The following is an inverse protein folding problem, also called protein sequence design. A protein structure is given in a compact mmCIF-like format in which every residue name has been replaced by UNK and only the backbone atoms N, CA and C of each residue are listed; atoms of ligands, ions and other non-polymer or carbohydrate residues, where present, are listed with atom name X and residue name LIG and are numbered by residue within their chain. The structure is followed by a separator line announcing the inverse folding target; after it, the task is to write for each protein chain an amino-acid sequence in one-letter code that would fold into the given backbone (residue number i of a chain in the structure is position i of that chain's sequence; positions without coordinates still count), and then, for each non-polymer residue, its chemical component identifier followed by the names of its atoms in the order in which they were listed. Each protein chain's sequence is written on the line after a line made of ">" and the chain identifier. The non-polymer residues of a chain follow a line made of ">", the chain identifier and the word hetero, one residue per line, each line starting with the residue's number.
data_IF_672356550646
#
_entry.id   IF_672356550646
#
_cell.length_a   1.000
_cell.length_b   1.000
_cell.length_c   1.000
_cell.angle_alpha   90.00
_cell.angle_beta   90.00
_cell.angle_gamma   90.00
#
_symmetry.space_group_name_H-M   'P 1'
#
loop_
_entity.id
_entity.type
_entity.pdbx_description
1 polymer ?
#
# COMPACT_ATOMS: atom_id res chain seq x y z
N UNK A 1 -27.92 27.45 48.78
CA UNK A 1 -28.03 25.98 48.76
C UNK A 1 -26.66 25.17 48.79
N UNK A 2 -25.98 24.30 48.97
CA UNK A 2 -24.69 24.00 49.01
C UNK A 2 -25.25 22.98 47.86
N UNK A 3 -24.17 22.85 46.52
CA UNK A 3 -23.93 22.24 45.78
C UNK A 3 -23.00 20.66 46.43
N UNK A 4 -23.78 19.27 46.59
CA UNK A 4 -23.94 18.49 46.88
C UNK A 4 -22.01 17.71 46.80
N UNK A 5 -21.25 17.52 47.49
CA UNK A 5 -20.21 17.33 47.26
C UNK A 5 -19.94 15.94 46.25
N UNK A 6 -20.71 14.97 45.92
CA UNK A 6 -20.44 13.93 45.05
C UNK A 6 -20.74 14.41 43.52
N UNK A 7 -21.50 15.78 43.21
CA UNK A 7 -21.29 15.94 42.30
C UNK A 7 -20.17 16.99 41.64
N UNK A 8 -19.68 17.68 42.65
CA UNK A 8 -18.17 18.07 42.22
C UNK A 8 -16.94 16.85 41.91
N UNK A 9 -16.87 16.14 42.79
CA UNK A 9 -16.01 14.97 42.14
C UNK A 9 -16.04 14.23 40.73
N UNK A 10 -17.32 14.34 40.37
CA UNK A 10 -17.79 13.53 39.08
C UNK A 10 -17.73 14.23 37.77
N UNK A 11 -18.02 15.89 38.18
CA UNK A 11 -17.13 16.67 37.17
C UNK A 11 -16.03 16.64 36.92
N UNK A 12 -15.22 17.06 38.30
CA UNK A 12 -13.56 17.17 37.88
C UNK A 12 -12.87 15.79 37.10
N UNK A 13 -14.06 14.50 37.40
CA UNK A 13 -13.39 13.08 36.97
C UNK A 13 -13.73 13.52 35.56
N UNK A 14 -14.81 13.74 34.42
CA UNK A 14 -15.36 14.15 33.69
C UNK A 14 -14.40 14.83 32.68
N UNK A 15 -13.81 15.89 33.76
CA UNK A 15 -12.67 17.17 33.00
C UNK A 15 -11.61 16.50 32.85
N UNK A 16 -11.11 15.27 33.54
CA UNK A 16 -9.66 14.37 33.52
C UNK A 16 -10.21 13.37 32.33
N UNK A 17 -11.14 13.00 32.21
CA UNK A 17 -11.42 12.07 31.06
C UNK A 17 -11.34 12.70 29.59
N UNK A 18 -12.02 14.11 30.17
CA UNK A 18 -11.87 15.08 28.62
C UNK A 18 -10.66 15.03 27.99
N UNK A 19 -10.06 15.63 28.72
CA UNK A 19 -8.13 15.96 28.64
C UNK A 19 -7.44 15.03 28.04
N UNK A 20 -7.76 13.61 29.10
CA UNK A 20 -7.27 12.19 28.54
C UNK A 20 -7.25 11.94 26.96
N UNK A 21 -8.89 12.00 26.29
CA UNK A 21 -9.56 11.87 25.29
C UNK A 21 -8.61 12.74 24.44
N UNK A 22 -8.57 14.29 24.77
CA UNK A 22 -8.21 14.85 23.65
C UNK A 22 -7.05 14.62 23.16
N UNK A 23 -6.16 14.15 24.34
CA UNK A 23 -4.61 13.59 23.91
C UNK A 23 -4.35 12.65 23.34
N UNK A 24 -5.02 11.00 23.41
CA UNK A 24 -4.37 10.25 23.17
C UNK A 24 -5.38 9.84 21.94
N UNK A 25 -6.83 10.54 21.69
CA UNK A 25 -7.35 9.63 20.69
C UNK A 25 -6.12 10.36 19.19
N UNK A 26 -6.02 11.26 19.09
CA UNK A 26 -5.43 11.50 18.18
C UNK A 26 -4.49 10.52 17.27
N UNK A 27 -3.59 10.35 18.46
CA UNK A 27 -2.65 9.48 18.58
C UNK A 27 -2.93 8.05 18.08
N UNK A 28 -4.10 7.82 18.62
CA UNK A 28 -4.78 6.32 18.11
C UNK A 28 -5.48 6.24 16.81
N UNK A 29 -5.92 7.53 17.19
CA UNK A 29 -6.57 7.59 15.18
C UNK A 29 -5.52 7.88 14.13
N UNK A 30 -4.43 8.12 14.58
CA UNK A 30 -2.95 8.11 13.30
C UNK A 30 -2.72 6.80 13.51
N UNK A 31 -2.22 6.57 14.54
CA UNK A 31 -2.07 5.04 14.24
C UNK A 31 -2.90 3.93 13.69
N UNK A 32 -4.03 4.36 13.78
CA UNK A 32 -5.16 3.37 13.00
C UNK A 32 -4.65 3.85 11.31
N UNK A 33 -5.05 4.69 11.36
CA UNK A 33 -4.61 5.12 9.60
C UNK A 33 -3.29 4.69 9.30
N UNK A 34 -1.80 4.58 9.61
CA UNK A 34 -0.89 4.10 9.21
C UNK A 34 -1.30 2.51 9.22
N UNK A 35 -2.00 1.71 10.08
CA UNK A 35 -2.10 0.32 10.03
C UNK A 35 -2.73 -0.20 8.68
N UNK A 36 -4.05 0.74 8.64
CA UNK A 36 -4.81 0.77 7.49
C UNK A 36 -4.26 0.93 6.24
N UNK A 37 -3.46 1.76 6.09
CA UNK A 37 -2.55 2.21 4.73
C UNK A 37 -1.86 0.70 4.69
N UNK A 38 -1.14 0.07 5.32
CA UNK A 38 0.03 -0.39 5.30
C UNK A 38 -0.55 -1.88 4.73
N UNK A 39 -1.74 -2.56 5.59
CA UNK A 39 -3.04 -3.24 4.72
C UNK A 39 -3.34 -3.02 3.42
N UNK A 40 -3.59 -1.62 2.80
CA UNK A 40 -4.25 -1.53 1.54
C UNK A 40 -2.88 -1.87 0.78
N UNK A 41 -1.04 -1.58 1.20
CA UNK A 41 -0.46 -1.11 0.35
C UNK A 41 0.08 -3.14 0.57
N UNK A 42 -0.15 -3.79 1.44
CA UNK A 42 0.28 -5.53 1.68
C UNK A 42 -0.53 -5.66 0.54
N UNK A 43 -1.85 -5.43 0.25
CA UNK A 43 -2.93 -6.16 -0.80
C UNK A 43 -2.62 -5.77 -1.86
N UNK A 44 -2.31 -4.58 -2.12
CA UNK A 44 -2.36 -3.84 -3.43
C UNK A 44 -0.91 -5.00 -4.04
N UNK A 45 0.54 -4.68 -3.60
CA UNK A 45 1.29 -5.80 -3.55
C UNK A 45 1.00 -6.93 -3.85
N UNK A 46 0.26 -7.90 -3.14
CA UNK A 46 0.01 -9.21 -3.10
C UNK A 46 -1.21 -9.27 -4.89
N UNK A 47 -1.84 -8.30 -5.00
CA UNK A 47 -2.18 -8.39 -6.53
C UNK A 47 -1.37 -8.13 -7.43
N UNK A 48 -0.88 -7.45 -7.62
CA UNK A 48 -0.25 -7.52 -8.51
C UNK A 48 0.99 -8.40 -8.60
N UNK A 49 1.85 -8.80 -7.27
CA UNK A 49 2.62 -9.93 -7.66
C UNK A 49 2.29 -11.06 -7.31
N UNK A 50 0.85 -11.54 -7.25
CA UNK A 50 0.90 -13.20 -7.13
C UNK A 50 1.43 -13.52 -5.74
N UNK A 51 2.63 -12.79 -4.84
CA UNK A 51 2.87 -13.77 -3.60
C UNK A 51 2.08 -13.36 -2.84
N UNK A 52 2.20 -14.50 -1.82
CA UNK A 52 0.96 -15.05 -0.86
C UNK A 52 1.83 -15.18 0.31
N UNK A 53 3.16 -15.34 0.52
CA UNK A 53 3.72 -15.20 1.78
C UNK A 53 4.00 -13.72 2.27
N UNK A 54 3.34 -13.76 3.96
CA UNK A 54 3.57 -12.17 4.34
C UNK A 54 4.91 -11.89 4.17
N UNK A 55 5.72 -12.33 4.68
CA UNK A 55 7.37 -12.24 4.97
C UNK A 55 7.80 -11.36 3.55
N UNK A 56 7.70 -12.10 2.25
CA UNK A 56 7.95 -11.51 0.92
C UNK A 56 7.26 -10.10 0.86
N UNK A 57 6.11 -10.00 0.63
CA UNK A 57 5.27 -8.51 0.98
C UNK A 57 5.69 -7.63 1.58
N UNK A 58 6.20 -7.87 3.14
CA UNK A 58 6.50 -6.92 4.09
C UNK A 58 8.46 -7.08 3.72
N UNK A 59 9.01 -7.40 2.71
CA UNK A 59 9.90 -7.28 2.58
C UNK A 59 9.89 -6.16 1.46
N UNK A 60 8.56 -6.34 0.33
CA UNK A 60 9.00 -5.45 -0.58
C UNK A 60 8.53 -3.48 0.16
N UNK A 61 7.27 -3.98 0.92
CA UNK A 61 6.85 -2.74 1.76
C UNK A 61 7.85 -1.88 2.20
N UNK A 62 8.74 -2.64 2.90
CA UNK A 62 10.66 -2.79 3.72
C UNK A 62 11.05 -1.45 2.25
N UNK A 63 11.04 -2.29 1.17
CA UNK A 63 12.08 -1.33 -0.01
C UNK A 63 11.35 -0.09 -0.54
N UNK A 64 10.48 0.29 -0.52
CA UNK A 64 9.08 1.45 -0.67
C UNK A 64 8.79 0.89 -1.91
N UNK A 65 8.16 -0.69 -2.16
CA UNK A 65 7.97 -1.29 -3.76
C UNK A 65 6.22 -0.78 -3.04
N UNK A 66 5.08 0.03 -3.62
CA UNK A 66 3.98 -0.22 -3.59
C UNK A 66 3.49 -1.16 -5.03
N UNK A 67 1.84 -1.20 -5.01
CA UNK A 67 1.52 -2.13 -5.89
C UNK A 67 1.98 -1.99 -7.69
N UNK A 68 1.50 -0.34 -7.66
CA UNK A 68 1.59 0.29 -8.69
C UNK A 68 3.11 -0.37 -9.69
N UNK A 69 4.02 0.24 -8.43
CA UNK A 69 5.50 -0.48 -9.03
C UNK A 69 6.02 -2.02 -9.21
N UNK A 70 5.11 -2.76 -8.17
CA UNK A 70 5.36 -3.68 -8.23
C UNK A 70 5.21 -5.13 -9.29
N UNK A 71 4.35 -4.01 -10.33
CA UNK A 71 3.71 -5.09 -11.32
C UNK A 71 5.12 -4.77 -12.58
N UNK A 72 5.44 -3.16 -12.68
CA UNK A 72 6.86 -3.53 -14.09
C UNK A 72 8.21 -4.34 -13.33
N UNK A 73 7.99 -4.33 -12.49
CA UNK A 73 8.88 -4.97 -11.57
C UNK A 73 9.42 -6.32 -12.24
N UNK A 74 8.07 -7.35 -12.23
CA UNK A 74 7.63 -8.36 -12.27
C UNK A 74 7.52 -8.83 -13.81
N UNK A 75 7.78 -7.88 -14.74
CA UNK A 75 7.63 -8.00 -16.32
C UNK A 75 8.98 -8.08 -16.39
N UNK A 76 10.29 -7.49 -15.68
CA UNK A 76 11.62 -7.31 -15.94
C UNK A 76 12.01 -8.54 -16.51
N UNK A 77 12.04 -9.73 -15.59
CA UNK A 77 12.55 -11.15 -15.82
C UNK A 77 12.03 -11.64 -17.59
N UNK A 78 10.55 -11.21 -17.38
CA UNK A 78 9.65 -11.60 -18.93
C UNK A 78 10.44 -11.02 -20.19
N UNK A 79 10.40 -9.66 -19.90
CA UNK A 79 11.55 -8.70 -21.13
C UNK A 79 12.70 -9.71 -21.24
N UNK A 80 13.94 -9.71 -20.11
CA UNK A 80 15.01 -9.93 -19.95
C UNK A 80 15.39 -11.84 -21.00
N UNK A 81 13.87 -12.60 -20.31
CA UNK A 81 13.65 -13.91 -21.47
C UNK A 81 13.62 -13.86 -22.78
N UNK A 82 12.30 -12.81 -23.20
CA UNK A 82 12.15 -12.27 -24.44
C UNK A 82 13.48 -12.13 -24.99
N UNK A 83 14.19 -11.10 -24.42
CA UNK A 83 15.65 -10.54 -24.78
C UNK A 83 16.89 -11.69 -25.23
N UNK A 84 16.59 -12.78 -24.66
CA UNK A 84 18.09 -13.78 -24.50
C UNK A 84 18.37 -13.83 -25.88
N UNK A 85 17.51 -13.49 -26.95
CA UNK A 85 17.93 -13.64 -28.47
C UNK A 85 18.73 -12.45 -28.72
N UNK A 86 18.45 -11.81 -28.36
CA UNK A 86 19.16 -9.91 -28.64
C UNK A 86 18.18 -9.25 -29.27
N UNK A 87 16.95 -9.47 -29.98
CA UNK A 87 16.00 -8.88 -30.24
C UNK A 87 14.56 -9.23 -29.96
N UNK A 88 13.78 -8.15 -29.04
CA UNK A 88 12.06 -8.15 -28.97
C UNK A 88 11.57 -8.30 -30.09
N UNK A 89 11.24 -9.45 -30.48
CA UNK A 89 10.04 -9.04 -31.95
C UNK A 89 9.25 -8.23 -31.56
N UNK A 90 8.46 -7.45 -32.41
CA UNK A 90 7.09 -7.38 -32.62
C UNK A 90 5.88 -8.15 -31.77
N UNK A 91 5.72 -9.57 -32.19
CA UNK A 91 4.77 -10.18 -31.35
C UNK A 91 5.30 -10.26 -29.60
N UNK A 92 6.33 -10.62 -29.57
CA UNK A 92 6.81 -10.34 -27.95
C UNK A 92 6.59 -9.33 -27.54
N UNK A 93 7.02 -8.26 -28.00
CA UNK A 93 6.18 -6.77 -27.21
C UNK A 93 4.75 -6.84 -27.07
N UNK A 94 4.12 -7.30 -28.15
CA UNK A 94 2.39 -7.33 -28.44
C UNK A 94 2.41 -8.51 -27.17
N UNK A 95 2.97 -9.69 -26.67
CA UNK A 95 2.15 -10.71 -26.08
C UNK A 95 2.76 -9.88 -24.89
N UNK A 96 3.75 -9.01 -24.41
CA UNK A 96 4.39 -8.61 -22.97
C UNK A 96 3.09 -7.33 -22.70
N UNK A 97 3.22 -6.49 -23.85
CA UNK A 97 1.52 -5.62 -23.53
C UNK A 97 0.33 -6.30 -23.77
N UNK A 98 0.21 -6.84 -23.86
CA UNK A 98 -1.26 -7.94 -23.98
C UNK A 98 -1.30 -8.09 -22.29
N UNK A 99 -0.06 -8.99 -22.02
CA UNK A 99 -0.29 -9.56 -20.49
C UNK A 99 -0.38 -8.33 -19.77
N UNK A 100 0.77 -7.16 -19.83
CA UNK A 100 0.08 -5.94 -19.25
C UNK A 100 -0.96 -5.27 -19.20
N UNK A 101 -1.04 -5.25 -20.04
CA UNK A 101 -3.11 -5.19 -20.35
C UNK A 101 -4.20 -5.81 -19.43
N UNK A 102 -3.60 -7.23 -19.56
CA UNK A 102 -4.74 -7.78 -18.90
C UNK A 102 -4.45 -7.75 -16.95
N UNK A 103 -3.35 -7.18 -16.46
CA UNK A 103 -2.73 -6.52 -15.68
C UNK A 103 -3.37 -4.63 -15.92
N UNK A 104 -4.12 -4.44 -14.47
CA UNK A 104 -4.27 -2.85 -14.47
C UNK A 104 -3.35 -1.90 -14.95
N UNK A 105 -2.40 -1.67 -16.18
CA UNK A 105 -1.52 -0.79 -16.46
C UNK A 105 -2.29 -0.15 -16.92
N UNK A 106 -2.45 1.21 -17.17
CA UNK A 106 -3.13 2.08 -18.04
C UNK A 106 -1.98 2.66 -19.34
N UNK A 107 -2.74 2.25 -20.39
CA UNK A 107 -1.78 3.18 -21.61
C UNK A 107 -1.27 4.83 -21.07
N UNK A 108 -0.03 5.28 -21.01
CA UNK A 108 0.35 6.45 -20.50
C UNK A 108 0.46 6.43 -18.71
N UNK A 109 0.50 5.25 -18.29
CA UNK A 109 1.19 5.25 -16.91
C UNK A 109 2.64 5.02 -16.56
N UNK A 110 3.17 5.48 -15.20
CA UNK A 110 4.43 5.01 -15.01
C UNK A 110 5.03 3.55 -14.94
N UNK A 111 3.90 2.57 -14.57
CA UNK A 111 3.92 1.35 -15.27
C UNK A 111 4.04 1.26 -16.48
N UNK A 112 3.58 1.74 -17.62
CA UNK A 112 3.09 1.47 -19.08
C UNK A 112 4.69 2.29 -19.33
N UNK A 113 5.24 3.32 -19.06
CA UNK A 113 6.77 4.25 -19.21
C UNK A 113 7.51 3.15 -19.14
N UNK A 114 7.78 2.16 -18.29
CA UNK A 114 8.81 1.64 -18.05
C UNK A 114 9.05 0.22 -18.46
N UNK A 115 7.68 -0.03 -19.06
CA UNK A 115 7.40 -1.68 -20.60
C UNK A 115 8.33 -1.01 -21.79
N UNK A 116 8.42 0.37 -21.88
CA UNK A 116 8.83 1.14 -23.15
C UNK A 116 9.89 1.20 -23.32
N UNK A 117 11.17 1.27 -22.09
CA UNK A 117 12.23 1.58 -22.48
C UNK A 117 12.96 -0.01 -23.56
#
# INVERSE_FOLDING_TARGET
>A
MPLQEPEIQRDRGRDLEDEHFRREDPRLIERLNELKAAETTREAIAKASGITKPAGLDRLMALGIEGETATPLIMVPLVEVAWADGTLDAKERCAILDRAGDSEVARGSTEHALLEL
#
